data_IF_830482283717
#
_entry.id   IF_830482283717
#
_cell.length_a   1.000
_cell.length_b   1.000
_cell.length_c   1.000
_cell.angle_alpha   90.00
_cell.angle_beta   90.00
_cell.angle_gamma   90.00
#
_symmetry.space_group_name_H-M   'P 1'
#
loop_
_entity.id
_entity.type
_entity.pdbx_description
1 polymer ?
#
# COMPACT_ATOMS: atom_id res chain seq x y z
N UNK A 1 -11.02 4.19 43.23
CA UNK A 1 -9.91 4.63 42.28
C UNK A 1 -8.70 3.47 42.39
N UNK A 2 -9.35 2.26 42.48
CA UNK A 2 -8.63 1.38 41.71
C UNK A 2 -8.84 0.37 40.91
N UNK A 3 -8.64 0.83 39.25
CA UNK A 3 -9.56 0.39 38.39
C UNK A 3 -8.56 0.24 36.82
N UNK A 4 -7.69 1.10 36.94
CA UNK A 4 -7.51 2.03 35.25
C UNK A 4 -6.09 2.27 35.46
N UNK A 5 -5.09 1.33 35.63
CA UNK A 5 -3.32 1.29 35.57
C UNK A 5 -3.09 -0.16 34.68
N UNK A 6 -3.74 -0.62 34.23
CA UNK A 6 -3.90 -2.24 33.75
C UNK A 6 -3.90 -2.16 32.16
N UNK A 7 -4.29 -1.01 31.24
CA UNK A 7 -4.14 -0.87 30.02
C UNK A 7 -3.29 -0.79 28.75
N UNK A 8 -1.79 -0.33 29.74
CA UNK A 8 -0.48 0.03 28.55
C UNK A 8 -0.06 -1.20 28.83
N UNK A 9 0.56 -2.09 29.61
CA UNK A 9 1.62 -3.19 29.63
C UNK A 9 1.46 -4.24 27.78
N UNK A 10 2.35 -3.79 27.36
CA UNK A 10 3.13 -5.07 26.12
C UNK A 10 2.15 -5.21 25.17
N UNK A 11 1.98 -3.85 24.07
CA UNK A 11 1.80 -3.69 22.74
C UNK A 11 3.09 -3.97 21.73
N UNK A 12 4.18 -3.85 22.68
CA UNK A 12 5.81 -3.75 21.66
C UNK A 12 6.10 -4.90 20.91
N UNK A 13 5.58 -5.31 21.66
CA UNK A 13 5.89 -7.23 21.90
C UNK A 13 4.75 -8.15 21.99
N UNK A 14 4.52 -8.92 21.20
CA UNK A 14 3.83 -10.29 21.80
C UNK A 14 3.50 -11.23 20.46
N UNK A 15 2.94 -12.09 20.91
CA UNK A 15 2.50 -13.40 20.67
C UNK A 15 0.71 -13.92 20.45
N UNK A 16 0.29 -13.91 19.83
CA UNK A 16 -1.39 -13.81 19.96
C UNK A 16 -1.32 -14.92 18.96
N UNK A 17 -1.38 -16.37 19.49
CA UNK A 17 -1.73 -17.59 18.39
C UNK A 17 -3.12 -17.22 18.06
N UNK A 18 -4.08 -16.92 18.41
CA UNK A 18 -5.27 -16.85 17.86
C UNK A 18 -5.82 -16.42 16.85
N UNK A 19 -4.75 -15.61 16.64
CA UNK A 19 -4.68 -14.89 15.13
C UNK A 19 -3.85 -15.24 13.98
N UNK A 20 -3.15 -16.25 14.37
CA UNK A 20 -2.06 -16.97 13.44
C UNK A 20 -2.70 -17.85 11.94
N UNK A 21 -3.90 -18.39 12.02
CA UNK A 21 -5.27 -18.14 10.93
C UNK A 21 -5.28 -17.23 10.10
N UNK A 22 -5.95 -16.58 11.01
CA UNK A 22 -5.66 -14.80 9.94
C UNK A 22 -4.55 -14.86 8.86
N UNK A 23 -3.36 -15.02 9.94
CA UNK A 23 -2.00 -14.83 9.16
C UNK A 23 -1.64 -15.32 8.17
N UNK A 24 -1.90 -16.90 7.82
CA UNK A 24 -2.07 -17.65 6.57
C UNK A 24 -2.71 -17.23 5.91
N UNK A 25 -3.57 -16.32 5.32
CA UNK A 25 -4.49 -15.53 4.62
C UNK A 25 -4.01 -14.48 4.19
N UNK A 26 -3.07 -13.79 4.72
CA UNK A 26 -2.42 -12.66 4.82
C UNK A 26 -1.06 -12.92 3.77
N UNK A 27 -0.52 -13.74 4.36
CA UNK A 27 0.76 -14.38 4.12
C UNK A 27 0.44 -15.16 2.31
N UNK A 28 -0.39 -16.12 2.33
CA UNK A 28 -0.77 -16.56 0.90
C UNK A 28 -1.30 -15.38 0.29
N UNK A 29 -2.43 -14.39 0.53
CA UNK A 29 -2.64 -12.78 -0.41
C UNK A 29 -1.22 -12.32 -0.64
N UNK A 30 0.04 -12.32 0.08
CA UNK A 30 1.34 -12.22 -0.30
C UNK A 30 2.03 -12.37 -1.35
N UNK A 31 1.92 -13.72 -1.36
CA UNK A 31 2.53 -14.51 -2.51
C UNK A 31 1.67 -14.38 -3.84
N UNK A 32 -0.08 -14.34 -3.58
CA UNK A 32 -0.48 -13.81 -4.91
C UNK A 32 0.13 -12.71 -5.73
N UNK A 33 0.32 -11.55 -4.95
CA UNK A 33 0.21 -10.61 -5.07
C UNK A 33 1.84 -10.78 -5.70
N UNK A 34 2.67 -11.22 -5.30
CA UNK A 34 4.41 -11.34 -5.70
C UNK A 34 4.75 -12.13 -6.47
N UNK A 35 3.84 -13.49 -6.99
CA UNK A 35 3.31 -14.19 -8.40
C UNK A 35 2.62 -13.21 -9.20
N UNK A 36 1.59 -12.69 -9.34
CA UNK A 36 0.51 -11.69 -10.02
C UNK A 36 2.42 -10.56 -10.52
N UNK A 37 3.12 -10.29 -9.63
CA UNK A 37 3.76 -8.84 -10.16
C UNK A 37 5.32 -9.66 -11.15
N UNK A 38 5.13 -10.80 -10.65
CA UNK A 38 6.52 -12.07 -11.30
C UNK A 38 5.91 -12.32 -12.50
N UNK A 39 4.78 -12.81 -12.62
CA UNK A 39 4.07 -13.35 -14.40
C UNK A 39 3.67 -11.34 -14.77
N UNK A 40 3.51 -10.56 -14.12
CA UNK A 40 3.78 -9.36 -15.44
C UNK A 40 5.16 -9.06 -15.89
N UNK A 41 5.97 -9.08 -14.89
CA UNK A 41 7.17 -8.22 -15.08
C UNK A 41 8.27 -9.59 -15.97
N UNK A 42 8.39 -10.40 -15.30
CA UNK A 42 8.71 -11.48 -15.59
C UNK A 42 8.68 -12.59 -16.94
N UNK A 43 7.45 -12.56 -17.15
CA UNK A 43 7.31 -13.64 -17.84
C UNK A 43 6.24 -12.97 -19.42
N UNK A 44 5.63 -12.17 -19.08
CA UNK A 44 4.49 -11.45 -19.85
C UNK A 44 5.76 -10.05 -20.43
N UNK A 45 5.86 -9.55 -19.48
CA UNK A 45 6.85 -8.72 -19.60
C UNK A 45 6.25 -7.20 -21.03
N UNK A 46 7.39 -6.42 -21.27
CA UNK A 46 7.09 -5.30 -22.70
C UNK A 46 6.61 -5.72 -23.75
N UNK A 47 6.92 -7.12 -23.75
CA UNK A 47 6.90 -7.76 -25.07
C UNK A 47 5.12 -8.14 -25.70
N UNK A 48 4.81 -8.12 -24.41
CA UNK A 48 2.99 -8.69 -24.13
C UNK A 48 1.99 -7.45 -23.63
N UNK A 49 2.49 -6.78 -24.44
CA UNK A 49 1.70 -5.24 -23.51
C UNK A 49 0.33 -5.20 -22.60
N UNK A 50 -0.62 -5.83 -23.54
CA UNK A 50 -1.83 -5.83 -22.57
C UNK A 50 -1.75 -6.89 -21.63
N UNK A 51 -1.06 -8.00 -21.52
CA UNK A 51 -1.00 -8.76 -20.92
C UNK A 51 -0.18 -8.41 -19.70
N UNK A 52 1.02 -7.99 -19.79
CA UNK A 52 1.62 -7.09 -19.02
C UNK A 52 1.01 -6.01 -18.29
N UNK A 53 0.09 -4.94 -18.43
CA UNK A 53 -0.62 -4.42 -18.13
C UNK A 53 -1.81 -5.00 -17.18
N UNK A 54 -2.85 -6.05 -17.85
CA UNK A 54 -3.83 -6.33 -17.43
C UNK A 54 -3.33 -7.01 -15.96
N UNK A 55 -2.46 -7.97 -16.42
CA UNK A 55 -1.72 -8.69 -14.81
C UNK A 55 -1.71 -7.94 -13.39
N UNK A 56 -0.36 -6.50 -13.89
CA UNK A 56 -0.28 -5.53 -13.12
C UNK A 56 -1.48 -4.80 -12.53
N UNK A 57 -1.97 -3.89 -13.42
CA UNK A 57 -2.97 -3.36 -13.01
C UNK A 57 -4.14 -3.82 -12.03
N UNK A 58 -5.09 -4.15 -13.03
CA UNK A 58 -6.72 -4.57 -12.48
C UNK A 58 -6.25 -6.05 -11.87
N UNK A 59 -5.65 -6.96 -12.37
CA UNK A 59 -5.58 -7.91 -11.55
C UNK A 59 -4.92 -8.29 -10.23
N UNK A 60 -3.32 -7.93 -10.22
CA UNK A 60 -2.90 -7.85 -9.39
C UNK A 60 -2.75 -6.49 -8.15
N UNK A 61 -2.47 -5.41 -8.89
CA UNK A 61 -2.73 -3.92 -7.49
C UNK A 61 -3.93 -3.98 -7.34
N UNK A 62 -5.40 -4.21 -8.23
CA UNK A 62 -6.66 -3.55 -7.91
C UNK A 62 -7.04 -5.20 -7.41
N UNK A 63 -7.55 -5.86 -7.87
CA UNK A 63 -7.92 -7.63 -7.61
C UNK A 63 -7.19 -7.91 -6.33
N UNK A 64 -5.92 -8.64 -6.46
CA UNK A 64 -4.89 -8.97 -5.45
C UNK A 64 -4.61 -8.26 -3.98
N UNK A 65 -4.39 -6.80 -4.39
CA UNK A 65 -3.60 -6.02 -3.69
C UNK A 65 -4.32 -4.84 -2.81
N UNK A 66 -5.54 -4.65 -3.01
CA UNK A 66 -6.77 -3.65 -2.72
C UNK A 66 -8.44 -4.73 -2.80
N UNK A 67 -8.57 -5.07 -3.38
CA UNK A 67 -9.71 -5.37 -3.72
C UNK A 67 -10.23 -6.82 -2.48
N UNK A 68 -8.93 -7.90 -2.74
CA UNK A 68 -8.76 -8.58 -1.89
C UNK A 68 -9.08 -8.68 -0.38
N UNK A 69 -7.78 -7.80 0.12
CA UNK A 69 -7.89 -7.18 1.90
C UNK A 69 -9.18 -6.34 2.33
N UNK A 70 -9.73 -5.42 1.38
CA UNK A 70 -11.21 -4.59 1.63
C UNK A 70 -12.40 -5.80 1.71
N UNK A 71 -12.32 -6.75 0.91
CA UNK A 71 -13.17 -7.81 0.89
C UNK A 71 -13.33 -8.30 2.10
N UNK A 72 -12.34 -9.24 2.69
CA UNK A 72 -11.92 -9.77 3.67
C UNK A 72 -12.02 -9.35 4.70
N UNK A 73 -11.70 -7.79 5.01
CA UNK A 73 -11.84 -7.30 6.08
C UNK A 73 -13.15 -6.82 6.49
N UNK A 74 -14.03 -5.96 5.31
CA UNK A 74 -15.35 -6.34 5.75
C UNK A 74 -16.05 -7.28 6.03
N UNK A 75 -15.98 -8.64 5.38
CA UNK A 75 -16.43 -10.09 5.61
C UNK A 75 -15.98 -10.66 6.92
N UNK A 76 -15.21 -10.19 7.35
CA UNK A 76 -14.83 -10.41 8.93
C UNK A 76 -15.54 -9.32 10.08
N UNK A 77 -16.42 -8.72 9.27
CA UNK A 77 -17.43 -7.78 10.07
C UNK A 77 -16.65 -6.39 10.98
N UNK A 78 -15.19 -6.30 10.07
CA UNK A 78 -14.27 -4.83 10.51
C UNK A 78 -14.68 -3.67 9.55
N UNK A 79 -14.68 -2.69 10.18
CA UNK A 79 -14.81 -1.83 9.24
C UNK A 79 -13.45 -1.40 8.59
N UNK A 80 -13.70 -0.12 7.12
CA UNK A 80 -12.49 -0.11 6.65
C UNK A 80 -11.53 0.48 7.11
N UNK A 81 -12.09 1.55 8.85
CA UNK A 81 -10.99 1.95 9.31
C UNK A 81 -9.71 1.19 9.85
N UNK A 82 -10.11 -0.39 9.91
CA UNK A 82 -9.40 -1.10 10.45
C UNK A 82 -8.09 -1.60 9.44
N UNK A 83 -8.31 -1.21 8.38
CA UNK A 83 -6.90 -0.82 7.37
C UNK A 83 -6.77 0.35 6.74
N UNK A 84 -6.79 1.42 7.80
CA UNK A 84 -6.20 2.82 7.42
C UNK A 84 -7.49 3.56 6.66
N UNK A 85 -8.17 3.52 6.12
CA UNK A 85 -9.10 4.16 5.23
C UNK A 85 -10.02 4.77 6.24
N UNK A 86 -10.26 5.86 6.71
CA UNK A 86 -10.64 6.97 7.59
C UNK A 86 -10.74 8.36 7.63
N UNK A 87 -11.84 8.97 7.64
CA UNK A 87 -12.07 10.37 7.94
C UNK A 87 -11.27 10.84 9.27
N UNK A 88 -10.84 10.07 10.29
CA UNK A 88 -10.43 10.59 11.43
C UNK A 88 -8.66 11.18 11.12
N UNK A 89 -8.10 11.85 11.31
CA UNK A 89 -7.17 12.69 11.27
C UNK A 89 -6.95 12.54 9.56
N UNK A 90 -7.32 12.65 9.29
CA UNK A 90 -7.23 12.34 7.46
C UNK A 90 -6.33 13.66 6.94
N UNK A 91 -7.16 15.23 7.39
CA UNK A 91 -6.81 16.38 7.00
C UNK A 91 -5.41 16.36 7.56
N UNK A 92 -5.25 15.99 8.61
CA UNK A 92 -3.26 16.58 9.18
C UNK A 92 -2.90 15.08 8.60
N UNK A 93 -3.05 13.59 8.07
CA UNK A 93 -2.64 12.83 7.66
C UNK A 93 -2.13 13.45 5.78
N UNK A 94 -2.73 14.08 5.31
CA UNK A 94 -2.41 14.72 4.24
C UNK A 94 -1.49 15.96 4.33
N UNK A 95 -1.53 16.84 5.42
CA UNK A 95 -0.77 17.48 5.11
C UNK A 95 0.89 16.92 5.67
N UNK A 96 0.75 16.38 6.52
CA UNK A 96 1.97 15.23 7.18
C UNK A 96 2.82 14.98 6.09
N UNK A 97 1.99 13.87 5.27
CA UNK A 97 2.04 13.61 4.00
C UNK A 97 2.64 14.14 2.93
N UNK A 98 2.50 15.65 2.40
CA UNK A 98 2.66 16.45 2.07
C UNK A 98 3.90 17.38 2.49
N UNK A 99 4.38 17.36 3.91
CA UNK A 99 4.95 18.16 4.02
C UNK A 99 6.61 17.01 4.30
N UNK A 100 6.19 15.91 4.72
CA UNK A 100 7.23 14.67 4.04
C UNK A 100 7.64 14.70 2.79
N UNK A 101 6.37 14.65 1.88
CA UNK A 101 6.59 14.67 0.34
C UNK A 101 7.67 15.87 -0.03
N UNK A 102 7.64 16.65 0.40
CA UNK A 102 8.31 18.21 0.03
C UNK A 102 9.74 17.72 0.33
N UNK A 103 10.06 16.98 1.60
CA UNK A 103 11.47 17.19 2.14
C UNK A 103 11.86 15.71 1.45
N UNK A 104 11.54 14.98 1.15
CA UNK A 104 11.86 13.85 0.35
C UNK A 104 12.27 14.44 -1.00
N UNK A 105 11.07 15.26 -1.84
CA UNK A 105 11.10 16.18 -3.08
C UNK A 105 12.69 16.70 -2.94
N UNK A 106 12.87 17.36 -2.05
CA UNK A 106 14.32 18.10 -1.75
C UNK A 106 15.66 17.29 -2.16
N UNK A 107 15.39 16.28 -1.74
CA UNK A 107 16.41 15.33 -2.01
C UNK A 107 16.79 14.14 -3.17
N UNK A 108 15.32 14.26 -3.78
CA UNK A 108 15.47 13.21 -5.12
C UNK A 108 14.66 14.12 -6.08
N UNK A 109 13.67 14.21 -6.64
CA UNK A 109 13.34 14.78 -7.80
C UNK A 109 13.87 16.12 -8.19
N UNK A 110 14.02 16.98 -7.10
CA UNK A 110 14.65 17.85 -7.59
C UNK A 110 16.11 18.35 -8.05
N UNK A 111 16.53 17.40 -8.29
CA UNK A 111 17.94 17.08 -8.80
C UNK A 111 17.67 16.16 -10.46
N UNK A 112 16.87 15.70 -10.39
CA UNK A 112 16.31 14.89 -11.84
C UNK A 112 15.38 16.36 -12.82
N UNK A 113 16.08 15.89 -14.69
CA UNK A 113 15.89 16.83 -15.45
C UNK A 113 14.33 15.37 -15.70
N UNK A 114 13.20 16.48 -15.65
CA UNK A 114 11.92 15.95 -15.34
C UNK A 114 11.57 15.57 -17.17
N UNK A 115 11.22 14.84 -17.69
CA UNK A 115 10.55 14.21 -18.55
C UNK A 115 9.57 15.25 -19.37
N UNK A 116 9.05 15.56 -20.43
CA UNK A 116 8.02 16.36 -21.10
C UNK A 116 6.93 15.68 -20.46
N UNK A 117 5.81 17.03 -20.26
CA UNK A 117 4.55 15.86 -19.97
C UNK A 117 4.19 14.80 -20.22
N UNK A 118 3.69 14.72 -21.82
CA UNK A 118 3.77 13.48 -22.33
C UNK A 118 3.86 11.87 -21.84
N UNK A 119 5.71 12.31 -21.20
CA UNK A 119 6.09 11.18 -20.53
C UNK A 119 5.88 10.93 -18.83
N UNK A 120 5.51 12.11 -18.44
CA UNK A 120 5.69 12.65 -16.96
C UNK A 120 4.25 12.07 -17.19
N UNK A 121 3.32 12.49 -17.23
CA UNK A 121 1.65 12.44 -16.84
C UNK A 121 1.35 10.65 -16.13
N UNK A 122 1.91 9.62 -17.22
CA UNK A 122 1.42 8.40 -17.17
C UNK A 122 2.57 8.08 -15.76
N UNK A 123 3.61 8.23 -15.96
CA UNK A 123 4.27 8.23 -14.65
C UNK A 123 3.54 8.46 -13.28
N UNK A 124 3.11 9.51 -13.40
CA UNK A 124 2.57 10.32 -12.40
C UNK A 124 1.52 9.38 -11.64
N UNK A 125 0.56 8.99 -12.89
CA UNK A 125 -0.49 8.17 -12.50
C UNK A 125 -0.20 6.72 -12.34
N UNK A 126 0.45 6.43 -12.93
CA UNK A 126 1.06 4.93 -12.10
C UNK A 126 1.46 4.96 -10.89
N UNK A 127 2.18 5.71 -10.72
CA UNK A 127 2.82 6.04 -9.05
C UNK A 127 1.75 6.31 -8.03
N UNK A 128 0.38 7.01 -8.27
CA UNK A 128 -0.42 7.23 -7.90
C UNK A 128 -1.06 5.65 -7.31
N UNK A 129 -1.43 5.27 -8.35
CA UNK A 129 -1.92 3.77 -8.55
C UNK A 129 -1.24 2.71 -7.74
N UNK A 130 -0.14 2.35 -8.08
CA UNK A 130 1.42 1.98 -7.25
C UNK A 130 1.22 2.29 -5.75
N UNK A 131 1.08 3.96 -5.73
CA UNK A 131 1.21 4.11 -3.90
C UNK A 131 -0.06 3.97 -3.36
N UNK A 132 -1.24 4.35 -4.08
CA UNK A 132 -2.40 3.67 -3.24
C UNK A 132 -2.91 2.06 -2.67
N UNK A 133 -2.25 1.06 -4.11
CA UNK A 133 -2.16 -0.04 -3.53
C UNK A 133 -1.09 -0.76 -1.96
N UNK A 134 0.01 0.03 -2.51
CA UNK A 134 1.20 -0.37 -1.34
C UNK A 134 0.49 0.74 -0.08
N UNK A 135 0.07 1.62 0.62
CA UNK A 135 -0.51 2.51 1.11
C UNK A 135 -2.07 1.35 2.08
N UNK A 136 -2.76 0.50 1.33
CA UNK A 136 -3.46 0.03 1.94
C UNK A 136 -3.04 -1.48 1.73
N UNK A 137 -2.65 -2.29 0.81
CA UNK A 137 -1.92 -3.34 1.29
C UNK A 137 -1.04 -3.81 2.19
N UNK A 138 0.22 -3.09 2.45
CA UNK A 138 1.40 -3.50 3.16
C UNK A 138 0.97 -2.68 4.61
N UNK A 139 0.39 -1.14 4.36
CA UNK A 139 0.47 -0.80 5.67
C UNK A 139 -0.93 -0.54 6.43
N UNK A 140 -1.89 -0.50 5.53
CA UNK A 140 -3.42 -0.36 5.66
C UNK A 140 -3.42 -1.86 6.48
N UNK A 141 -3.00 -3.16 5.70
CA UNK A 141 -3.45 -4.61 6.16
C UNK A 141 -2.60 -5.50 6.74
N UNK A 142 -1.62 -5.64 6.05
CA UNK A 142 -0.75 -7.17 6.33
C UNK A 142 0.10 -5.98 7.57
N UNK A 143 0.60 -5.01 7.79
CA UNK A 143 1.56 -4.42 8.78
C UNK A 143 0.58 -4.09 10.06
N UNK A 144 -1.26 -3.89 10.29
CA UNK A 144 -1.75 -3.93 11.32
C UNK A 144 -2.27 -5.37 11.39
N UNK A 145 -2.29 -6.08 10.95
CA UNK A 145 -2.73 -7.90 11.20
C UNK A 145 -1.05 -8.32 11.50
N UNK A 146 -0.12 -8.35 11.43
CA UNK A 146 1.04 -8.21 12.16
C UNK A 146 1.50 -8.18 13.22
N UNK A 147 0.51 -6.28 13.41
CA UNK A 147 0.58 -5.88 14.54
C UNK A 147 -0.17 -6.69 16.00
N UNK A 148 -1.22 -6.55 15.21
CA UNK A 148 -2.27 -7.65 16.10
C UNK A 148 -1.93 -9.10 16.90
N UNK A 149 -0.78 -9.41 15.53
CA UNK A 149 -0.06 -11.19 16.22
C UNK A 149 0.59 -10.83 17.18
N UNK A 150 1.55 -9.92 16.83
CA UNK A 150 3.18 -9.78 16.88
C UNK A 150 3.69 -8.87 17.87
N UNK A 151 2.32 -7.72 18.16
CA UNK A 151 3.18 -6.19 18.20
C UNK A 151 3.72 -5.06 17.69
N UNK A 152 3.70 -4.08 17.87
CA UNK A 152 4.16 -3.03 16.96
C UNK A 152 5.23 -3.23 16.48
N UNK A 153 6.27 -3.82 17.21
CA UNK A 153 7.99 -3.83 16.54
C UNK A 153 8.00 -5.15 15.42
N UNK A 154 7.57 -5.96 15.73
CA UNK A 154 7.51 -7.10 14.81
C UNK A 154 6.97 -6.72 14.12
N UNK A 155 5.64 -6.09 14.17
CA UNK A 155 4.69 -5.91 12.84
C UNK A 155 5.06 -4.69 12.14
N UNK A 156 5.73 -3.71 12.22
CA UNK A 156 6.42 -2.95 11.21
C UNK A 156 7.92 -3.34 11.28
N UNK A 157 8.71 -4.53 11.34
CA UNK A 157 9.16 -4.86 10.58
C UNK A 157 9.05 -6.21 9.66
N UNK A 158 8.13 -6.93 10.23
CA UNK A 158 7.50 -8.13 9.28
C UNK A 158 6.96 -6.94 8.40
N UNK A 159 6.23 -5.90 8.26
CA UNK A 159 5.47 -5.08 7.40
C UNK A 159 6.34 -4.31 6.02
N UNK A 160 7.23 -4.05 6.74
CA UNK A 160 8.66 -3.39 6.02
C UNK A 160 9.06 -4.85 5.17
N UNK A 161 9.81 -5.78 5.97
CA UNK A 161 10.17 -6.86 4.87
C UNK A 161 9.32 -6.84 3.70
N UNK A 162 7.90 -7.01 4.00
CA UNK A 162 7.32 -7.79 2.95
C UNK A 162 6.94 -6.48 1.97
N UNK A 163 7.09 -5.52 2.39
CA UNK A 163 7.18 -4.38 1.35
C UNK A 163 8.48 -4.27 0.35
N UNK A 164 9.51 -4.76 1.10
CA UNK A 164 10.96 -4.84 0.43
C UNK A 164 10.98 -6.11 -0.48
N UNK A 165 10.42 -7.14 -0.01
CA UNK A 165 10.62 -8.41 -0.67
C UNK A 165 9.48 -8.46 -1.78
N UNK A 166 8.24 -7.68 -1.80
CA UNK A 166 7.65 -8.32 -3.07
C UNK A 166 8.07 -7.73 -4.29
N UNK A 167 9.00 -6.50 -3.94
CA UNK A 167 9.95 -6.50 -5.40
C UNK A 167 10.54 -7.57 -6.12
N UNK A 168 11.24 -8.47 -5.51
CA UNK A 168 11.92 -9.47 -6.41
C UNK A 168 10.54 -10.19 -7.44
N UNK A 169 9.23 -9.48 -7.29
CA UNK A 169 8.47 -9.76 -8.38
C UNK A 169 8.77 -9.00 -9.56
N UNK A 170 9.48 -7.76 -8.88
CA UNK A 170 9.68 -7.18 -10.30
C UNK A 170 11.52 -6.81 -10.66
N UNK A 171 11.82 -8.24 -10.48
CA UNK A 171 13.47 -8.23 -10.85
C UNK A 171 14.51 -7.49 -9.98
N UNK A 172 14.01 -6.80 -9.25
CA UNK A 172 14.91 -5.99 -8.56
C UNK A 172 16.77 -6.62 -7.61
N UNK A 173 17.34 -6.01 -8.11
CA UNK A 173 18.27 -6.97 -7.02
C UNK A 173 18.46 -6.46 -5.75
N UNK A 174 19.18 -7.49 -4.82
CA UNK A 174 19.28 -7.46 -3.56
C UNK A 174 19.75 -6.45 -2.90
N UNK A 175 20.54 -5.24 -3.13
CA UNK A 175 20.90 -4.02 -2.92
C UNK A 175 19.39 -2.96 -2.32
N UNK A 176 19.03 -3.15 -4.19
CA UNK A 176 17.73 -2.28 -4.43
C UNK A 176 16.73 -2.85 -3.15
N UNK A 177 16.66 -4.20 -2.73
CA UNK A 177 15.63 -4.47 -1.77
C UNK A 177 15.97 -4.26 -0.50
N UNK A 178 17.43 -4.19 -0.13
CA UNK A 178 17.84 -3.62 1.14
C UNK A 178 17.75 -2.39 1.13
N UNK A 179 17.70 -1.64 0.47
CA UNK A 179 17.26 -0.18 0.49
C UNK A 179 15.89 -0.02 1.02
N UNK A 180 15.02 -0.47 0.02
CA UNK A 180 13.68 -0.67 0.26
C UNK A 180 13.11 -1.09 1.41
N UNK A 181 13.59 -1.88 2.13
CA UNK A 181 13.76 -2.63 3.49
C UNK A 181 13.61 -1.12 4.39
N UNK A 182 14.77 -0.54 4.38
CA UNK A 182 14.63 0.95 5.56
C UNK A 182 13.86 1.91 4.73
N UNK A 183 13.37 2.25 3.63
CA UNK A 183 12.26 2.94 2.77
C UNK A 183 11.10 2.36 3.92
N UNK A 184 11.03 0.88 3.99
CA UNK A 184 9.32 -0.03 4.47
C UNK A 184 9.93 0.75 5.90
N UNK A 185 10.57 0.61 6.48
CA UNK A 185 10.83 0.81 8.18
C UNK A 185 10.35 2.42 8.22
N UNK A 186 10.84 3.41 7.48
CA UNK A 186 10.27 4.93 7.10
C UNK A 186 8.67 4.97 7.27
N UNK A 187 8.34 4.31 6.33
CA UNK A 187 6.85 4.34 6.17
C UNK A 187 6.19 3.76 7.14
N UNK A 188 6.22 2.39 7.81
CA UNK A 188 5.53 1.70 8.35
C UNK A 188 5.18 2.48 9.91
N UNK A 189 6.83 3.56 10.16
CA UNK A 189 6.61 4.29 11.51
C UNK A 189 5.65 5.51 11.07
N UNK A 190 5.57 6.49 9.80
CA UNK A 190 5.42 7.99 9.50
C UNK A 190 3.42 7.02 9.39
N UNK A 191 3.23 5.36 8.74
CA UNK A 191 2.04 5.26 8.98
C UNK A 191 1.21 5.14 10.77
N UNK A 192 2.08 4.85 11.45
CA UNK A 192 1.98 4.76 12.66
C UNK A 192 1.28 5.92 13.61
N UNK A 193 1.98 6.85 12.88
CA UNK A 193 1.79 8.28 13.44
C UNK A 193 -0.13 8.61 13.63
N UNK A 194 -0.74 8.22 12.51
CA UNK A 194 -2.23 8.60 12.05
C UNK A 194 -2.82 6.93 12.22
N UNK A 195 -2.36 6.00 11.58
CA UNK A 195 -2.80 4.75 11.16
C UNK A 195 -4.04 5.27 10.20
N UNK A 196 -3.80 6.04 8.91
CA UNK A 196 -4.14 6.68 8.23
C UNK A 196 -3.43 6.44 7.01
N UNK A 197 -4.24 5.83 5.90
CA UNK A 197 -3.43 5.80 4.64
C UNK A 197 -3.06 7.13 3.91
N UNK A 198 -3.61 8.44 4.02
CA UNK A 198 -3.60 9.96 3.69
C UNK A 198 -2.60 10.33 3.87
N UNK A 199 -1.79 9.25 5.23
CA UNK A 199 -0.32 10.11 5.91
C UNK A 199 0.88 9.46 4.17
N UNK A 200 0.52 8.95 4.07
CA UNK A 200 1.36 8.31 2.98
C UNK A 200 0.75 8.37 1.08
N UNK A 201 -0.56 8.49 0.97
CA UNK A 201 -0.77 8.68 -0.62
C UNK A 201 -1.89 9.96 0.23
N UNK A 202 -1.65 10.66 -1.20
CA UNK A 202 -1.21 10.53 -2.26
C UNK A 202 0.65 11.21 -2.89
N UNK A 203 0.60 11.60 -1.38
CA UNK A 203 1.96 12.00 -1.98
C UNK A 203 3.20 11.62 -1.12
N UNK A 204 3.52 11.28 -0.31
CA UNK A 204 5.00 10.35 0.09
C UNK A 204 5.30 9.43 -0.53
N UNK A 205 4.21 7.88 -1.11
CA UNK A 205 4.89 6.86 -1.41
C UNK A 205 4.79 7.26 -3.08
N UNK A 206 3.67 8.20 -3.53
CA UNK A 206 3.87 8.28 -5.04
C UNK A 206 5.26 9.27 -5.52
N UNK A 207 5.69 10.24 -4.29
CA UNK A 207 6.73 10.92 -4.87
C UNK A 207 7.97 9.96 -4.71
N UNK A 208 8.19 9.11 -3.71
CA UNK A 208 8.73 7.82 -4.12
C UNK A 208 9.40 6.80 -5.19
N UNK A 209 8.35 6.48 -5.79
CA UNK A 209 7.61 5.96 -6.88
C UNK A 209 8.16 6.82 -8.22
N UNK A 210 7.67 8.22 -8.35
CA UNK A 210 7.87 8.82 -9.58
C UNK A 210 9.76 9.27 -9.64
N UNK A 211 9.90 9.86 -8.73
CA UNK A 211 11.41 9.57 -8.61
C UNK A 211 12.20 8.10 -9.14
N UNK A 212 11.79 7.01 -8.56
CA UNK A 212 12.72 5.75 -8.73
C UNK A 212 12.71 5.58 -10.58
N UNK A 213 11.15 5.44 -10.88
CA UNK A 213 11.29 5.43 -12.40
C UNK A 213 11.36 6.40 -13.31
N UNK A 214 11.47 7.51 -12.76
CA UNK A 214 12.57 8.24 -13.63
C UNK A 214 13.71 8.44 -13.73
N UNK A 215 14.74 8.29 -12.34
CA UNK A 215 16.18 7.80 -12.15
C UNK A 215 16.25 6.48 -12.89
N UNK A 216 15.44 5.35 -13.30
CA UNK A 216 15.55 4.25 -13.86
C UNK A 216 15.16 4.28 -15.52
N UNK A 217 15.02 5.55 -15.54
CA UNK A 217 14.37 5.93 -17.06
C UNK A 217 12.89 5.34 -17.58
N UNK A 218 12.50 4.76 -17.15
CA UNK A 218 11.01 4.16 -17.25
C UNK A 218 10.54 5.14 -18.11
N UNK A 219 9.91 4.70 -19.35
CA UNK A 219 9.09 6.00 -19.82
C UNK A 219 7.85 4.80 -20.47
N UNK A 220 6.81 5.26 -20.28
CA UNK A 220 5.18 5.06 -20.87
C UNK A 220 4.58 5.57 -22.16
N UNK A 221 3.82 4.98 -22.34
CA UNK A 221 3.22 5.98 -23.60
C UNK A 221 1.99 6.60 -22.58
N UNK A 222 1.59 7.47 -23.45
CA UNK A 222 0.27 8.56 -22.93
C UNK A 222 -0.71 7.84 -22.62
N UNK A 223 -1.33 7.11 -23.22
CA UNK A 223 -2.47 5.97 -23.08
C UNK A 223 -2.58 5.34 -22.01
N UNK A 224 -1.30 4.73 -21.01
CA UNK A 224 -1.06 4.11 -20.16
C UNK A 224 -2.00 5.02 -18.96
N UNK A 225 -2.03 6.69 -18.97
CA UNK A 225 -2.74 7.29 -18.30
C UNK A 225 -4.02 6.39 -18.18
N UNK A 226 -4.91 6.08 -18.91
CA UNK A 226 -6.16 6.18 -19.27
C UNK A 226 -6.35 4.62 -18.72
N UNK A 227 -5.76 3.49 -18.64
CA UNK A 227 -5.10 2.63 -17.90
C UNK A 227 -5.34 2.29 -16.39
N UNK A 228 -4.13 3.27 -15.86
CA UNK A 228 -4.47 3.75 -14.52
C UNK A 228 -5.38 4.19 -14.26
N UNK A 229 -5.65 5.26 -14.56
CA UNK A 229 -7.22 5.83 -14.26
C UNK A 229 -7.93 5.03 -13.79
N UNK A 230 -8.42 4.03 -14.97
CA UNK A 230 -9.52 3.02 -14.55
C UNK A 230 -9.19 2.17 -13.66
N UNK A 231 -7.71 1.66 -12.93
CA UNK A 231 -7.86 1.15 -11.77
C UNK A 231 -7.67 1.87 -10.71
N UNK A 232 -7.62 2.76 -10.82
CA UNK A 232 -7.11 3.67 -9.85
C UNK A 232 -9.07 4.18 -9.41
N UNK A 233 -10.04 4.11 -10.05
CA UNK A 233 -11.24 4.02 -10.40
C UNK A 233 -11.97 2.80 -9.90
N UNK A 234 -11.60 1.76 -9.80
CA UNK A 234 -11.71 0.72 -9.52
C UNK A 234 -12.06 0.35 -8.33
N UNK A 235 -10.22 0.73 -7.83
CA UNK A 235 -9.84 0.74 -6.55
C UNK A 235 -10.80 1.93 -5.29
N UNK A 236 -11.17 3.50 -5.84
CA UNK A 236 -12.57 4.06 -5.09
C UNK A 236 -13.11 3.90 -5.38
N UNK A 237 -13.93 2.97 -6.32
CA UNK A 237 -15.46 2.74 -6.16
C UNK A 237 -15.95 1.20 -5.83
N UNK A 238 -14.35 0.25 -5.35
CA UNK A 238 -15.02 -0.58 -4.35
C UNK A 238 -15.11 0.08 -3.17
N UNK A 239 -14.30 1.13 -2.90
CA UNK A 239 -14.03 1.69 -1.54
C UNK A 239 -15.68 2.38 -1.16
N UNK A 240 -15.93 2.81 -1.81
CA UNK A 240 -17.21 3.39 -1.41
C UNK A 240 -18.29 2.61 -1.46
N UNK A 241 -18.46 1.41 -2.65
CA UNK A 241 -19.41 0.59 -2.27
C UNK A 241 -19.12 -0.40 -0.86
N UNK A 242 -18.01 -0.59 -0.21
CA UNK A 242 -17.75 -1.46 1.23
C UNK A 242 -18.31 -0.57 2.04
N UNK A 243 -17.94 0.91 2.09
CA UNK A 243 -18.42 1.77 2.62
C UNK A 243 -19.96 1.75 3.04
N UNK A 244 -20.27 1.87 2.30
CA UNK A 244 -21.89 1.76 2.18
C UNK A 244 -22.35 0.28 2.36
N UNK A 245 -22.56 -0.53 1.96
CA UNK A 245 -22.51 -1.65 2.68
C UNK A 245 -22.28 -1.87 4.00
N UNK A 246 -21.57 -1.92 4.66
CA UNK A 246 -21.10 -1.91 5.87
C UNK A 246 -21.86 -0.97 7.17
N UNK A 247 -22.07 0.34 6.79
CA UNK A 247 -22.98 0.82 7.23
C UNK A 247 -24.24 0.76 7.32
N UNK A 248 -24.72 -0.12 6.27
CA UNK A 248 -26.28 -0.73 5.82
C UNK A 248 -26.49 -2.22 7.13
N UNK A 249 -25.15 -2.58 7.34
CA UNK A 249 -25.06 -3.85 7.90
C UNK A 249 -25.30 -3.60 9.59
N UNK A 250 -24.68 -2.58 9.83
CA UNK A 250 -24.55 -1.60 11.31
C UNK A 250 -26.29 -1.46 11.51
N UNK A 251 -26.83 -0.64 11.29
CA UNK A 251 -28.25 -0.01 10.55
C UNK A 251 -29.02 -0.84 10.90
N UNK A 252 -29.28 -2.15 10.24
CA UNK A 252 -30.00 -3.72 10.81
C UNK A 252 -29.93 -4.43 11.90
N UNK A 253 -28.67 -3.99 12.07
CA UNK A 253 -28.38 -4.61 13.72
C UNK A 253 -28.66 -3.91 14.85
N UNK A 254 -28.88 -2.81 14.71
CA UNK A 254 -29.36 -1.80 16.14
C UNK A 254 -30.41 -1.62 16.00
#
# INVERSE_FOLDING_TARGET
MKGEVKMFHNNFIALRWSRVGELGFVVLSYLAVVGGLYLAFQVFTTQRVALNFITFGPVTLFGLGVALPLLWTVKNGRALADVGITGRHAAISVILGLVFSLFQYSFTLYRLNLPSADGLIPLIMMSLVVGFFEAVFFRGWMQLRFEEAFGIIPGIVLGAGCYAFYHVGYGMTLDEITFLFFIGLIYAIVFRLSKNIFILWPFLTPMGGLYANINEGLSLPFEATYGFTLVLSLMVGLILVLNQQYRKNITLVR
#
